data_IF_454365260775
#
_entry.id   IF_454365260775
#
_cell.length_a   1.000
_cell.length_b   1.000
_cell.length_c   1.000
_cell.angle_alpha   90.00
_cell.angle_beta   90.00
_cell.angle_gamma   90.00
#
_symmetry.space_group_name_H-M   'P 1'
#
loop_
_entity.id
_entity.type
_entity.pdbx_description
1 polymer ?
#
# COMPACT_ATOMS: atom_id res chain seq x y z
N UNK A 1 13.29 11.05 -24.59
CA UNK A 1 12.59 11.04 -23.21
C UNK A 1 13.87 11.29 -22.26
N UNK A 2 13.19 12.08 -20.91
CA UNK A 2 14.09 12.18 -19.70
C UNK A 2 14.41 11.27 -18.86
N UNK A 3 15.63 10.56 -18.49
CA UNK A 3 16.18 9.74 -17.73
C UNK A 3 15.17 9.44 -16.53
N UNK A 4 14.76 8.16 -16.14
CA UNK A 4 13.94 8.14 -15.10
C UNK A 4 14.23 9.10 -13.41
N UNK A 5 15.65 9.14 -13.72
CA UNK A 5 16.43 9.88 -12.41
C UNK A 5 15.96 10.95 -12.07
N UNK A 6 15.22 11.82 -13.52
CA UNK A 6 14.81 13.31 -13.83
C UNK A 6 13.12 13.19 -13.49
N UNK A 7 12.61 11.68 -13.49
CA UNK A 7 11.29 12.14 -13.76
C UNK A 7 10.68 12.56 -12.30
N UNK A 8 11.27 12.35 -11.30
CA UNK A 8 10.96 13.30 -9.87
C UNK A 8 10.85 14.58 -10.01
N UNK A 9 11.49 15.33 -10.71
CA UNK A 9 11.13 16.83 -10.92
C UNK A 9 10.15 17.38 -11.80
N UNK A 10 9.05 17.41 -11.49
CA UNK A 10 7.57 17.78 -12.36
C UNK A 10 6.83 18.99 -11.30
N UNK A 11 6.23 19.53 -11.42
CA UNK A 11 4.91 20.73 -11.34
C UNK A 11 4.09 20.06 -10.04
N UNK A 12 3.69 19.10 -10.17
CA UNK A 12 3.41 18.25 -9.26
C UNK A 12 3.90 17.20 -7.53
N UNK A 13 4.98 17.70 -7.65
CA UNK A 13 5.91 17.14 -6.64
C UNK A 13 6.55 18.59 -6.30
N UNK A 14 7.26 18.17 -5.06
CA UNK A 14 8.39 19.20 -4.18
C UNK A 14 8.99 18.63 -3.37
N UNK A 15 9.79 19.35 -2.37
CA UNK A 15 10.80 19.48 -1.48
C UNK A 15 10.45 19.67 -0.71
N UNK A 16 11.58 19.27 0.74
CA UNK A 16 11.34 20.08 1.80
C UNK A 16 12.37 21.13 2.42
N UNK A 17 11.95 22.43 2.86
CA UNK A 17 13.15 23.06 2.75
C UNK A 17 14.03 22.87 3.93
N UNK A 18 15.47 23.62 4.25
CA UNK A 18 15.78 23.80 4.78
C UNK A 18 15.30 23.26 6.58
N UNK A 19 14.14 24.50 6.89
CA UNK A 19 13.73 24.42 7.91
C UNK A 19 12.60 23.33 8.38
N UNK A 20 11.91 23.09 7.07
CA UNK A 20 11.21 22.05 7.46
C UNK A 20 12.08 20.64 7.99
N UNK A 21 13.55 20.36 7.33
CA UNK A 21 14.33 19.35 7.60
C UNK A 21 14.91 19.61 8.88
N UNK A 22 15.22 20.81 9.46
CA UNK A 22 15.84 21.08 11.13
C UNK A 22 14.29 20.51 11.82
N UNK A 23 13.17 21.36 11.84
CA UNK A 23 12.01 20.54 12.10
C UNK A 23 12.13 19.20 12.89
N UNK A 24 11.71 18.53 11.27
CA UNK A 24 11.62 17.22 11.69
C UNK A 24 12.65 16.49 12.40
N UNK A 25 13.80 16.75 12.48
CA UNK A 25 14.83 16.35 13.23
C UNK A 25 14.79 17.03 14.74
N UNK A 26 14.19 18.16 15.11
CA UNK A 26 13.74 18.23 16.09
C UNK A 26 12.66 17.58 16.98
N UNK A 27 11.57 17.61 15.88
CA UNK A 27 10.39 16.94 16.24
C UNK A 27 10.53 14.95 16.44
N UNK A 28 11.80 14.57 15.75
CA UNK A 28 12.21 13.08 16.06
C UNK A 28 13.06 12.94 17.90
N UNK A 29 14.00 13.77 17.41
CA UNK A 29 14.62 14.20 19.10
C UNK A 29 13.57 14.06 20.10
N UNK A 30 12.54 14.76 20.35
CA UNK A 30 11.72 14.90 21.35
C UNK A 30 10.66 13.98 21.56
N UNK A 31 10.16 12.95 20.81
CA UNK A 31 9.57 11.79 20.62
C UNK A 31 10.77 10.89 21.14
N UNK A 32 12.21 10.68 21.10
CA UNK A 32 12.93 9.53 21.53
C UNK A 32 13.04 10.39 23.12
N UNK A 33 13.40 11.24 23.57
CA UNK A 33 13.13 11.40 24.59
C UNK A 33 12.34 11.38 25.58
N UNK A 34 11.18 11.36 24.74
CA UNK A 34 9.70 10.66 25.72
C UNK A 34 9.62 8.95 25.36
N UNK A 35 10.28 8.52 24.44
CA UNK A 35 10.42 6.82 24.30
C UNK A 35 9.52 6.43 23.46
N UNK A 36 9.48 7.34 22.81
CA UNK A 36 8.12 7.43 21.58
C UNK A 36 8.62 6.56 20.59
N UNK A 37 7.81 5.25 19.75
CA UNK A 37 7.61 5.07 18.68
C UNK A 37 7.51 5.90 17.36
N UNK A 38 7.83 6.19 16.13
CA UNK A 38 7.58 7.46 14.96
C UNK A 38 6.92 6.89 13.79
N UNK A 39 5.97 7.54 13.65
CA UNK A 39 5.27 7.06 12.31
C UNK A 39 5.31 8.60 11.50
N UNK A 40 5.88 8.07 10.35
CA UNK A 40 5.91 10.13 9.85
C UNK A 40 5.03 9.81 8.77
N UNK A 41 4.08 10.10 8.63
CA UNK A 41 3.19 11.34 7.50
C UNK A 41 4.17 12.46 5.76
N UNK A 42 3.59 11.87 4.93
CA UNK A 42 3.82 13.03 4.29
C UNK A 42 3.12 12.49 3.19
N UNK A 43 2.50 13.20 2.24
CA UNK A 43 1.95 13.09 0.62
C UNK A 43 2.58 12.71 -0.48
N UNK A 44 3.87 13.16 -0.33
CA UNK A 44 4.57 12.46 -2.11
C UNK A 44 5.44 11.36 -0.70
N UNK A 45 5.50 10.26 -1.81
CA UNK A 45 6.73 9.29 -1.28
C UNK A 45 8.18 9.87 -1.20
N UNK A 46 8.75 8.59 -0.14
CA UNK A 46 10.34 9.34 0.61
C UNK A 46 11.25 8.04 -0.53
N UNK A 47 10.60 6.92 -0.34
CA UNK A 47 11.31 5.82 -1.22
C UNK A 47 10.77 4.39 -2.25
N UNK A 48 11.75 5.18 -3.39
CA UNK A 48 11.38 4.99 -4.86
C UNK A 48 10.61 3.18 -4.63
N UNK A 49 11.59 2.02 -4.24
CA UNK A 49 10.89 0.77 -4.31
C UNK A 49 9.27 0.33 -3.56
N UNK A 50 8.38 1.76 -3.04
CA UNK A 50 7.30 1.79 -2.53
C UNK A 50 6.43 3.14 -3.70
N UNK A 51 7.37 3.05 -4.75
CA UNK A 51 6.48 4.09 -5.50
C UNK A 51 6.52 4.17 -6.65
N UNK A 52 6.62 5.19 -7.62
CA UNK A 52 7.10 4.98 -9.12
C UNK A 52 8.38 6.41 -9.42
N UNK A 53 9.08 6.62 -10.30
CA UNK A 53 9.97 7.39 -9.95
C UNK A 53 9.44 9.37 -10.63
N UNK A 54 8.39 9.66 -11.13
CA UNK A 54 7.47 10.19 -11.13
C UNK A 54 7.00 10.76 -10.02
N UNK A 55 6.68 10.03 -8.59
CA UNK A 55 6.04 10.71 -7.17
C UNK A 55 7.44 10.71 -5.95
N UNK A 56 8.36 10.99 -6.51
CA UNK A 56 9.16 11.09 -5.46
C UNK A 56 9.28 12.46 -5.13
N UNK A 57 9.70 12.60 -3.82
CA UNK A 57 10.04 13.87 -2.89
C UNK A 57 11.77 14.06 -3.74
N UNK A 58 11.62 15.46 -4.15
CA UNK A 58 12.79 16.33 -4.68
C UNK A 58 13.79 15.45 -3.84
N UNK A 59 14.03 16.16 -2.60
CA UNK A 59 15.17 16.00 -1.64
C UNK A 59 14.78 14.79 -0.85
N UNK A 60 14.34 13.77 -1.33
CA UNK A 60 13.82 12.52 -0.14
C UNK A 60 15.25 11.73 0.21
N UNK A 61 16.04 12.03 0.15
CA UNK A 61 17.88 11.70 0.21
C UNK A 61 17.84 12.40 1.50
N UNK A 62 17.48 13.81 1.99
CA UNK A 62 17.57 14.82 2.80
C UNK A 62 16.84 14.47 4.12
N UNK A 63 15.40 14.07 4.10
CA UNK A 63 14.87 13.62 4.95
C UNK A 63 14.71 12.08 5.29
N UNK A 64 15.07 11.16 4.25
CA UNK A 64 15.86 10.04 4.85
C UNK A 64 17.26 9.73 5.85
N UNK A 65 18.17 10.20 5.17
CA UNK A 65 19.16 10.86 6.21
C UNK A 65 18.63 10.97 7.92
N UNK A 66 17.89 11.76 7.94
CA UNK A 66 17.56 12.39 9.16
C UNK A 66 16.59 10.98 9.80
N UNK A 67 15.76 10.77 8.74
CA UNK A 67 15.10 9.52 9.68
C UNK A 67 16.01 8.14 9.69
N UNK A 68 17.25 8.35 9.05
CA UNK A 68 17.61 6.72 9.20
C UNK A 68 18.38 7.15 10.06
N UNK A 69 19.35 8.18 10.84
CA UNK A 69 19.80 8.52 12.12
C UNK A 69 18.79 8.17 13.23
N UNK A 70 17.60 8.40 13.18
CA UNK A 70 16.85 7.51 14.25
C UNK A 70 16.01 6.55 13.83
N UNK A 71 16.85 6.01 13.14
CA UNK A 71 15.80 4.71 13.00
C UNK A 71 14.96 3.52 14.00
N UNK A 72 15.89 3.50 15.29
CA UNK A 72 15.43 2.69 16.69
C UNK A 72 14.03 3.10 16.85
N UNK A 73 13.76 4.57 16.63
CA UNK A 73 12.55 5.21 16.67
C UNK A 73 11.47 5.37 15.81
N UNK A 74 12.09 5.15 14.78
CA UNK A 74 11.26 5.47 13.16
C UNK A 74 10.52 4.23 12.93
N UNK A 75 9.45 3.94 12.95
CA UNK A 75 9.21 2.70 12.29
C UNK A 75 8.50 2.32 11.22
N UNK A 76 7.78 3.72 10.62
CA UNK A 76 7.51 3.91 9.43
C UNK A 76 7.13 4.94 9.05
N UNK A 77 7.28 5.43 7.64
CA UNK A 77 6.74 6.00 6.44
C UNK A 77 5.43 6.21 6.11
N UNK A 78 4.66 6.85 6.19
CA UNK A 78 3.04 6.95 4.82
C UNK A 78 3.17 7.69 4.54
N UNK A 79 2.37 7.85 3.27
CA UNK A 79 2.23 8.84 2.12
C UNK A 79 1.21 8.43 0.82
N UNK A 80 1.11 9.11 -0.02
CA UNK A 80 -0.42 8.91 -0.77
C UNK A 80 0.89 9.27 -2.30
N UNK A 81 0.22 10.26 -3.12
CA UNK A 81 0.35 10.83 -4.43
C UNK A 81 0.60 9.47 -5.67
N UNK A 82 1.00 8.59 -5.40
CA UNK A 82 1.27 7.58 -6.04
C UNK A 82 -0.53 6.49 -6.20
N UNK A 83 -1.34 6.92 -7.19
CA UNK A 83 -2.09 5.98 -7.02
C UNK A 83 -2.27 4.92 -7.01
N UNK A 84 -0.96 4.36 -7.88
CA UNK A 84 -0.80 2.75 -7.79
C UNK A 84 -0.56 2.38 -6.44
N UNK A 85 0.10 3.39 -5.60
CA UNK A 85 0.19 2.56 -4.23
C UNK A 85 1.39 1.62 -4.49
N UNK A 86 1.50 1.31 -2.95
CA UNK A 86 3.03 0.17 -2.81
C UNK A 86 3.40 0.03 -1.64
N UNK A 87 4.74 -0.98 -1.23
CA UNK A 87 5.51 -0.91 0.22
C UNK A 87 6.24 -1.42 -0.30
N UNK A 88 7.65 -0.94 0.19
CA UNK A 88 8.84 -1.74 0.34
C UNK A 88 9.39 -1.48 2.08
N UNK A 89 10.18 -2.04 2.46
CA UNK A 89 10.76 -1.97 3.42
C UNK A 89 12.75 -1.16 3.09
N UNK A 90 13.12 -0.53 3.72
CA UNK A 90 14.60 0.57 3.16
C UNK A 90 15.74 -0.20 3.60
N UNK A 91 16.56 0.10 3.39
CA UNK A 91 17.77 -0.97 4.15
C UNK A 91 17.78 -0.66 5.43
N UNK A 92 17.55 0.85 6.06
CA UNK A 92 17.43 0.96 7.22
C UNK A 92 16.42 0.22 8.70
N UNK A 93 15.71 -0.66 8.11
CA UNK A 93 14.46 -1.08 8.22
C UNK A 93 13.29 -0.45 8.00
N UNK A 94 13.01 0.31 7.70
CA UNK A 94 11.62 1.88 7.99
C UNK A 94 10.84 0.84 6.75
N UNK A 95 9.64 0.88 7.37
CA UNK A 95 8.41 0.40 6.64
C UNK A 95 7.88 2.18 6.08
N UNK A 96 7.58 1.69 4.26
CA UNK A 96 7.28 2.62 3.60
C UNK A 96 5.85 2.20 2.68
N UNK A 97 4.84 3.24 3.13
CA UNK A 97 4.09 2.37 2.28
C UNK A 97 3.09 3.68 1.87
N UNK A 98 3.00 3.89 0.58
CA UNK A 98 2.24 4.18 -0.44
C UNK A 98 0.97 4.27 -0.40
N UNK A 99 -0.34 4.48 0.20
CA UNK A 99 -1.44 4.31 -0.10
C UNK A 99 -2.00 4.69 -2.06
N UNK A 100 -2.99 3.56 -2.01
CA UNK A 100 -3.68 3.93 -3.38
C UNK A 100 -4.72 4.87 -2.86
N UNK A 101 -4.98 5.36 -4.17
CA UNK A 101 -6.15 6.67 -4.46
C UNK A 101 -7.61 5.69 -4.29
N UNK A 102 -8.27 6.27 -3.01
CA UNK A 102 -9.80 5.58 -3.64
C UNK A 102 -10.28 6.25 -4.70
N UNK A 103 -10.18 7.16 -5.78
CA UNK A 103 -10.51 7.53 -6.77
C UNK A 103 -9.87 6.66 -7.96
N UNK A 104 -9.16 5.95 -7.95
CA UNK A 104 -8.68 5.22 -8.60
C UNK A 104 -9.47 2.92 -8.63
N UNK A 105 -9.56 3.29 -6.71
CA UNK A 105 -10.17 1.76 -6.86
C UNK A 105 -11.81 1.43 -7.67
N UNK A 106 -11.96 0.05 -7.85
CA UNK A 106 -13.60 -0.44 -8.48
C UNK A 106 -14.44 0.42 -7.91
N UNK A 107 -15.76 0.75 -8.00
CA UNK A 107 -16.75 1.07 -7.66
C UNK A 107 -17.02 0.29 -6.76
N UNK A 108 -17.61 0.30 -5.86
CA UNK A 108 -18.36 -0.74 -4.69
C UNK A 108 -17.08 -1.56 -3.88
N UNK A 109 -15.95 -1.23 -3.76
CA UNK A 109 -14.90 -1.80 -3.21
C UNK A 109 -14.29 -0.34 -1.96
N UNK A 110 -14.07 -0.85 -0.89
CA UNK A 110 -12.67 -0.07 -0.05
C UNK A 110 -11.71 0.47 -0.10
N UNK A 111 -11.18 1.65 0.32
CA UNK A 111 -9.64 2.07 -0.26
C UNK A 111 -9.06 2.91 1.49
N UNK A 112 -9.30 2.43 2.27
CA UNK A 112 -8.79 3.26 3.30
C UNK A 112 -7.92 1.83 4.41
N UNK A 113 -7.06 2.18 5.93
CA UNK A 113 -7.10 1.47 6.35
C UNK A 113 -6.75 1.99 8.06
N UNK A 114 -6.76 1.28 8.51
CA UNK A 114 -6.41 1.34 10.35
C UNK A 114 -5.25 0.99 11.00
N UNK A 115 -4.72 2.70 11.19
CA UNK A 115 -3.24 2.30 12.36
C UNK A 115 -3.74 1.71 12.95
N UNK A 116 -3.27 0.02 13.93
CA UNK A 116 -3.26 -0.12 15.41
C UNK A 116 -1.66 0.25 15.94
N UNK A 117 -1.78 1.27 16.73
CA UNK A 117 -0.21 1.53 17.53
C UNK A 117 0.02 0.94 18.55
N UNK A 118 1.25 0.05 18.45
CA UNK A 118 1.45 -0.59 19.68
C UNK A 118 2.79 -0.09 20.21
N UNK A 119 3.45 -1.13 21.34
CA UNK A 119 4.75 -0.41 21.89
C UNK A 119 6.14 -1.10 21.18
N UNK A 120 6.36 0.05 20.24
CA UNK A 120 7.69 -0.48 19.55
C UNK A 120 7.28 -0.82 17.73
N UNK A 121 5.78 -1.13 17.45
CA UNK A 121 5.10 -1.36 16.50
C UNK A 121 4.04 -0.56 15.99
N UNK A 122 3.49 -1.17 14.88
CA UNK A 122 2.12 -0.73 14.39
C UNK A 122 1.93 -1.92 13.20
N UNK A 123 0.33 -2.24 13.38
CA UNK A 123 -0.53 -2.96 12.47
C UNK A 123 -1.18 -1.90 11.73
N UNK A 124 -1.08 -1.92 10.38
CA UNK A 124 -1.63 -1.54 9.19
C UNK A 124 -2.92 -2.52 8.60
N UNK A 125 -3.95 -2.32 8.99
CA UNK A 125 -5.33 -2.88 8.70
C UNK A 125 -5.55 -2.64 7.37
N UNK A 126 -5.93 -3.10 5.77
CA UNK A 126 -6.33 -2.69 5.24
C UNK A 126 -7.40 -3.17 4.65
N UNK A 127 -8.79 -2.15 4.41
CA UNK A 127 -10.10 -2.31 3.71
C UNK A 127 -10.00 -2.05 2.03
N UNK A 128 -10.21 -3.52 1.48
CA UNK A 128 -10.08 -3.46 0.28
C UNK A 128 -8.77 -2.53 -0.36
N UNK A 129 -8.62 -2.23 -1.39
CA UNK A 129 -7.20 -2.52 -1.91
C UNK A 129 -5.97 -1.25 -1.81
N UNK A 130 -6.32 -0.61 -0.51
CA UNK A 130 -5.40 0.19 -0.25
C UNK A 130 -4.05 0.37 0.06
N UNK A 131 -3.35 -0.97 0.09
CA UNK A 131 -2.05 -0.50 -0.03
C UNK A 131 -1.54 -2.53 -1.26
N UNK A 132 -0.80 -2.23 -2.57
CA UNK A 132 -0.81 -3.05 -3.23
C UNK A 132 0.59 -3.80 -3.55
N UNK A 133 1.37 -4.74 -4.03
CA UNK A 133 2.37 -5.14 -4.25
C UNK A 133 2.77 -4.23 -4.98
N UNK A 134 4.27 -3.25 -4.34
CA UNK A 134 5.23 -2.61 -5.61
C UNK A 134 5.29 -2.51 -6.80
N UNK A 135 5.67 -1.96 -7.95
CA UNK A 135 6.08 -2.28 -9.02
C UNK A 135 5.04 -2.71 -10.21
N UNK A 136 3.71 -2.84 -9.53
CA UNK A 136 2.79 -3.78 -10.13
C UNK A 136 1.54 -2.63 -10.78
N UNK A 137 2.03 -1.22 -10.65
CA UNK A 137 1.03 -0.38 -10.73
C UNK A 137 -0.46 -0.52 -10.87
N UNK A 138 -0.48 -0.68 -9.29
CA UNK A 138 -1.72 -0.68 -8.82
C UNK A 138 -2.92 -2.36 -9.33
N UNK A 139 -1.66 -3.18 -9.87
CA UNK A 139 -2.57 -4.29 -10.39
C UNK A 139 -2.21 -5.43 -9.52
N UNK A 140 -1.27 -5.53 -9.03
CA UNK A 140 -0.94 -6.85 -7.92
C UNK A 140 -1.92 -6.97 -6.88
N UNK A 141 -1.44 -8.42 -6.49
CA UNK A 141 -1.76 -8.89 -5.24
C UNK A 141 -1.84 -7.35 -4.11
N UNK A 142 -2.92 -7.73 -3.40
CA UNK A 142 -2.66 -6.65 -1.90
C UNK A 142 -2.53 -6.61 -0.58
N UNK A 143 -2.21 -6.03 0.10
CA UNK A 143 -1.78 -5.93 1.03
C UNK A 143 -3.70 -6.34 2.38
N UNK A 144 -4.17 -6.69 2.74
CA UNK A 144 -5.02 -7.04 3.76
C UNK A 144 -4.16 -6.56 4.98
N UNK A 145 -3.02 -7.08 5.30
CA UNK A 145 -2.59 -6.39 6.45
C UNK A 145 -1.22 -6.36 6.32
N UNK A 146 -0.07 -5.23 6.89
CA UNK A 146 1.08 -5.23 7.33
C UNK A 146 1.30 -4.95 8.55
N UNK A 147 2.34 -5.70 9.40
CA UNK A 147 3.16 -5.69 10.49
C UNK A 147 4.30 -4.80 10.14
N UNK A 148 4.40 -3.51 10.94
CA UNK A 148 5.23 -2.56 11.41
C UNK A 148 6.15 -2.46 12.06
N UNK A 149 6.80 -3.72 12.04
CA UNK A 149 8.02 -4.31 13.66
C UNK A 149 8.94 -4.43 12.58
N UNK A 150 10.06 -3.71 13.18
CA UNK A 150 11.41 -3.59 12.70
C UNK A 150 11.69 -5.50 12.52
N UNK A 151 12.53 -5.56 10.83
CA UNK A 151 12.23 -7.15 10.60
C UNK A 151 11.28 -7.83 10.48
N UNK A 152 10.16 -7.45 10.56
CA UNK A 152 8.59 -8.25 9.97
C UNK A 152 9.12 -8.64 8.61
N UNK A 153 8.85 -9.47 7.82
CA UNK A 153 8.11 -9.98 6.85
C UNK A 153 6.93 -10.11 6.51
N UNK A 154 6.28 -9.05 5.60
CA UNK A 154 5.13 -8.62 4.99
C UNK A 154 5.26 -9.26 3.40
N UNK A 155 3.90 -9.84 3.34
CA UNK A 155 3.47 -10.50 1.70
C UNK A 155 2.03 -10.31 1.33
N UNK A 156 1.72 -9.69 0.50
CA UNK A 156 0.35 -9.87 -0.34
C UNK A 156 -0.05 -10.88 0.39
N UNK A 157 -1.77 -11.09 0.48
CA UNK A 157 -2.44 -11.81 0.96
C UNK A 157 -3.47 -12.14 0.29
N UNK A 158 -3.89 -11.02 -0.48
CA UNK A 158 -5.63 -10.53 -0.70
C UNK A 158 -5.32 -10.68 -2.61
N UNK A 159 -6.02 -11.14 -2.78
CA UNK A 159 -5.49 -11.08 -4.72
C UNK A 159 -5.17 -9.88 -5.67
N UNK A 160 -4.58 -10.21 -7.23
CA UNK A 160 -4.22 -9.26 -7.85
C UNK A 160 -5.62 -8.57 -8.45
N UNK A 161 -5.36 -7.46 -9.20
CA UNK A 161 -7.04 -6.93 -9.57
C UNK A 161 -7.02 -7.95 -10.86
N UNK A 162 -6.28 -9.06 -11.76
CA UNK A 162 -6.70 -10.01 -12.46
C UNK A 162 -7.59 -10.68 -12.06
N UNK A 163 -7.53 -11.36 -10.77
CA UNK A 163 -7.96 -12.03 -10.19
C UNK A 163 -9.36 -11.69 -9.80
N UNK A 164 -9.55 -10.36 -9.39
CA UNK A 164 -10.78 -9.77 -9.20
C UNK A 164 -11.54 -9.81 -10.54
N UNK A 165 -11.35 -9.20 -11.69
CA UNK A 165 -11.60 -9.25 -13.17
C UNK A 165 -12.19 -10.24 -13.28
N UNK A 166 -11.31 -11.26 -13.13
CA UNK A 166 -11.56 -12.70 -13.23
C UNK A 166 -12.50 -13.61 -13.00
N UNK A 167 -12.61 -13.40 -11.91
CA UNK A 167 -13.76 -13.87 -10.65
C UNK A 167 -15.28 -12.96 -10.81
N UNK A 168 -15.34 -11.95 -10.98
CA UNK A 168 -16.41 -10.75 -11.56
C UNK A 168 -16.52 -11.30 -13.07
N UNK A 169 -16.02 -11.84 -13.99
CA UNK A 169 -16.42 -12.09 -15.24
C UNK A 169 -17.13 -14.11 -14.92
N UNK A 170 -16.53 -14.45 -13.96
CA UNK A 170 -16.93 -15.85 -14.10
C UNK A 170 -18.19 -16.01 -13.12
N UNK A 171 -19.05 -14.80 -12.25
CA UNK A 171 -20.05 -14.68 -11.49
C UNK A 171 -20.44 -13.96 -13.04
N UNK A 172 -20.79 -13.43 -13.14
CA UNK A 172 -21.75 -12.55 -14.80
C UNK A 172 -21.79 -14.12 -15.38
N UNK A 173 -21.26 -14.69 -16.12
CA UNK A 173 -21.03 -16.10 -16.62
C UNK A 173 -22.45 -17.03 -15.98
N UNK A 174 -22.02 -17.29 -14.69
CA UNK A 174 -23.32 -17.68 -13.79
C UNK A 174 -24.47 -17.32 -13.83
N UNK A 175 -24.75 -15.80 -13.80
CA UNK A 175 -25.90 -14.74 -13.75
C UNK A 175 -26.29 -15.73 -15.08
N UNK A 176 -25.57 -14.95 -16.12
CA UNK A 176 -25.92 -15.47 -16.99
C UNK A 176 -26.97 -16.50 -17.48
N UNK A 177 -26.73 -17.60 -16.94
CA UNK A 177 -27.11 -18.98 -16.79
C UNK A 177 -28.29 -18.92 -15.97
N UNK A 178 -29.10 -18.30 -15.19
CA UNK A 178 -30.41 -17.97 -14.50
C UNK A 178 -29.69 -18.04 -13.02
N UNK A 179 -28.57 -18.58 -12.95
CA UNK A 179 -28.19 -18.78 -11.13
C UNK A 179 -28.57 -17.52 -10.01
N UNK A 180 -28.69 -17.84 -9.39
CA UNK A 180 -29.29 -16.71 -8.59
C UNK A 180 -27.61 -16.63 -7.68
N UNK A 181 -27.73 -14.56 -7.46
CA UNK A 181 -26.35 -14.64 -7.10
C UNK A 181 -25.55 -14.96 -6.20
N UNK A 182 -26.38 -15.22 -4.90
CA UNK A 182 -25.81 -15.68 -3.88
C UNK A 182 -25.10 -17.21 -4.20
N UNK A 183 -25.80 -18.19 -4.55
CA UNK A 183 -25.58 -19.58 -4.90
C UNK A 183 -24.07 -19.49 -5.79
N UNK A 184 -24.33 -18.22 -6.92
CA UNK A 184 -23.37 -18.60 -7.88
C UNK A 184 -22.26 -18.14 -7.13
N UNK A 185 -22.05 -16.86 -6.49
CA UNK A 185 -20.92 -16.74 -5.53
C UNK A 185 -20.66 -17.51 -4.81
N UNK A 186 -21.28 -18.52 -3.94
CA UNK A 186 -20.49 -19.21 -2.74
C UNK A 186 -20.66 -20.09 -3.96
N UNK A 187 -20.83 -20.84 -4.82
CA UNK A 187 -20.34 -22.05 -5.86
C UNK A 187 -19.06 -21.60 -6.18
N UNK A 188 -18.80 -20.45 -6.98
CA UNK A 188 -17.29 -19.81 -6.89
C UNK A 188 -16.25 -20.38 -6.17
N UNK A 189 -16.84 -19.40 -4.76
CA UNK A 189 -15.64 -19.21 -3.56
C UNK A 189 -15.96 -20.99 -3.17
N UNK A 190 -16.21 -22.08 -3.22
CA UNK A 190 -16.44 -23.21 -2.47
C UNK A 190 -15.57 -23.89 -3.89
N UNK A 191 -15.39 -23.70 -5.52
CA UNK A 191 -14.73 -24.17 -6.84
C UNK A 191 -13.55 -24.03 -6.89
N UNK A 192 -12.91 -22.91 -6.07
CA UNK A 192 -11.63 -22.55 -5.93
C UNK A 192 -11.89 -21.35 -7.40
N UNK A 193 -13.27 -20.71 -8.44
CA UNK A 193 -12.87 -19.92 -9.35
C UNK A 193 -13.25 -21.49 -10.26
N UNK A 194 -13.30 -22.77 -10.35
CA UNK A 194 -13.44 -23.72 -11.43
C UNK A 194 -14.83 -23.53 -12.14
N UNK A 195 -14.88 -22.74 -13.01
CA UNK A 195 -16.62 -22.93 -13.59
C UNK A 195 -17.46 -23.78 -14.31
N UNK A 196 -16.70 -25.04 -14.54
CA UNK A 196 -17.65 -26.63 -14.35
C UNK A 196 -18.12 -26.44 -12.95
N UNK A 197 -16.78 -27.01 -11.87
CA UNK A 197 -17.21 -27.29 -10.81
C UNK A 197 -18.33 -26.58 -10.47
N UNK A 198 -18.24 -25.17 -10.21
CA UNK A 198 -19.52 -24.04 -9.79
C UNK A 198 -20.61 -24.28 -10.63
N UNK A 199 -20.42 -24.61 -12.00
CA UNK A 199 -22.20 -24.82 -13.00
C UNK A 199 -22.67 -25.88 -12.21
N UNK A 200 -21.89 -27.00 -12.22
CA UNK A 200 -22.30 -28.05 -11.64
C UNK A 200 -23.25 -28.40 -9.95
N UNK A 201 -22.68 -27.58 -8.72
CA UNK A 201 -22.83 -26.72 -7.81
C UNK A 201 -23.97 -25.91 -7.47
N UNK A 202 -24.17 -25.24 -8.69
CA UNK A 202 -25.29 -24.17 -8.70
C UNK A 202 -26.32 -25.16 -9.53
N UNK A 203 -26.23 -25.99 -10.18
CA UNK A 203 -27.39 -26.96 -10.74
C UNK A 203 -27.87 -28.33 -9.64
N UNK A 204 -27.19 -28.11 -8.54
CA UNK A 204 -27.64 -29.47 -7.58
C UNK A 204 -28.72 -28.92 -6.41
#
# INVERSE_FOLDING_TARGET
DLPEDKHRWCPFNGGFSEAQLAWLEDAVRAAEKEQRSIVVFTHIPLHLPATCPKTLVWNCEEALAILHRHKDSVVAVMAGHDHDGGYAVDPAGLHHITMNSPMTTPPGTDCFAVLECHEGWARFAASGRACVRSGTKGKGEHYSELILAKGAENHPQGPSLADLEASEEALSQLLSMGFARDKASMALTASGGNMEAAVAMCAA
#
